data_IF_483508171465
#
_entry.id   IF_483508171465
#
_cell.length_a   1.000
_cell.length_b   1.000
_cell.length_c   1.000
_cell.angle_alpha   90.00
_cell.angle_beta   90.00
_cell.angle_gamma   90.00
#
_symmetry.space_group_name_H-M   'P 1'
#
loop_
_entity.id
_entity.type
_entity.pdbx_description
1 polymer ?
#
# COMPACT_ATOMS: atom_id res chain seq x y z
N UNK A 1 -9.20 -11.57 0.66
CA UNK A 1 -8.77 -10.29 -0.17
C UNK A 1 -7.84 -10.51 -0.93
N UNK A 2 -7.28 -10.06 -1.97
CA UNK A 2 -6.07 -10.06 -2.75
C UNK A 2 -5.09 -8.99 -2.60
N UNK A 3 -4.03 -9.09 -2.68
CA UNK A 3 -3.03 -7.98 -2.38
C UNK A 3 -3.19 -7.23 -3.55
N UNK A 4 -2.76 -5.77 -2.80
CA UNK A 4 -2.83 -4.69 -4.12
C UNK A 4 -1.35 -4.70 -5.21
N UNK A 5 -0.62 -5.68 -4.85
CA UNK A 5 0.62 -5.40 -4.93
C UNK A 5 0.81 -5.70 -6.68
N UNK A 6 1.56 -5.17 -7.51
CA UNK A 6 2.03 -4.81 -9.08
C UNK A 6 3.05 -5.23 -9.24
N UNK A 7 3.70 -5.93 -8.20
CA UNK A 7 5.24 -6.51 -7.91
C UNK A 7 6.48 -5.44 -8.37
N UNK A 8 6.00 -4.46 -8.06
CA UNK A 8 7.23 -3.80 -7.84
C UNK A 8 7.42 -3.87 -6.39
N UNK A 9 8.76 -3.89 -5.89
CA UNK A 9 9.25 -3.68 -4.38
C UNK A 9 9.98 -2.75 -4.80
N UNK A 10 9.76 -1.61 -4.79
CA UNK A 10 10.69 0.13 -4.31
C UNK A 10 10.06 0.81 -3.65
N UNK A 11 10.93 0.85 -2.33
CA UNK A 11 10.56 1.65 -0.90
C UNK A 11 11.46 3.21 -1.64
N UNK A 12 10.76 4.13 -1.29
CA UNK A 12 10.93 5.44 -0.77
C UNK A 12 11.89 5.33 0.18
N UNK A 13 12.02 6.83 0.71
CA UNK A 13 13.08 7.26 1.73
C UNK A 13 12.33 7.55 2.55
N UNK A 14 10.90 7.49 3.02
CA UNK A 14 9.91 7.56 3.73
C UNK A 14 9.45 6.08 3.87
N UNK A 15 9.72 4.78 3.28
CA UNK A 15 9.52 3.53 3.61
C UNK A 15 8.09 3.57 3.07
N UNK A 16 7.79 4.42 2.01
CA UNK A 16 6.58 3.46 1.02
C UNK A 16 6.68 3.26 -0.14
N UNK A 17 6.08 2.03 -0.78
CA UNK A 17 6.07 1.14 -1.88
C UNK A 17 5.75 2.23 -2.90
N UNK A 18 5.92 2.33 -3.59
CA UNK A 18 6.31 3.11 -5.12
C UNK A 18 5.37 2.75 -6.13
N UNK A 19 5.05 1.59 -5.99
CA UNK A 19 4.06 1.08 -6.78
C UNK A 19 2.50 0.33 -6.42
N UNK A 20 2.55 0.42 -4.57
CA UNK A 20 1.68 -0.19 -4.37
C UNK A 20 1.04 1.19 -2.95
N UNK A 21 1.52 1.70 -3.05
CA UNK A 21 1.51 3.15 -1.97
C UNK A 21 1.15 2.35 -0.64
N UNK A 22 1.53 1.19 0.01
CA UNK A 22 1.65 0.73 1.23
C UNK A 22 3.37 0.94 2.03
N UNK A 23 3.15 0.68 3.21
CA UNK A 23 4.21 1.32 4.06
C UNK A 23 4.44 -0.02 3.95
N UNK A 24 6.34 -0.43 4.24
CA UNK A 24 6.91 -1.92 4.58
C UNK A 24 6.42 -2.80 5.54
N UNK A 25 5.93 -2.29 6.38
CA UNK A 25 4.94 -2.25 7.73
C UNK A 25 3.42 -2.96 6.94
N UNK A 26 3.02 -2.49 6.45
CA UNK A 26 1.68 -3.17 5.38
C UNK A 26 2.08 -4.30 4.49
N UNK A 27 3.50 -3.99 4.45
CA UNK A 27 3.36 -5.68 3.58
C UNK A 27 3.30 -6.38 4.37
N UNK A 28 4.73 -6.25 4.98
CA UNK A 28 5.02 -7.33 6.22
C UNK A 28 3.71 -8.30 6.49
N UNK A 29 2.58 -7.56 7.18
CA UNK A 29 1.60 -7.55 8.00
C UNK A 29 0.91 -8.36 7.31
N UNK A 30 0.85 -7.68 5.62
CA UNK A 30 -0.46 -7.87 4.91
C UNK A 30 -1.27 -9.62 5.12
N UNK A 31 -0.67 -10.61 5.72
CA UNK A 31 -1.01 -11.98 6.14
C UNK A 31 -1.60 -12.15 7.12
N UNK A 32 -1.11 -11.61 7.98
CA UNK A 32 -1.86 -11.03 9.61
C UNK A 32 -3.16 -10.28 9.73
N UNK A 33 -3.47 -9.28 8.51
CA UNK A 33 -4.62 -8.58 8.60
C UNK A 33 -5.98 -9.87 8.38
N UNK A 34 -6.66 -8.76 9.09
CA UNK A 34 -8.17 -9.59 8.73
C UNK A 34 -8.38 -8.86 7.82
N UNK A 35 -9.57 -9.11 7.21
CA UNK A 35 -10.26 -8.04 6.24
C UNK A 35 -10.80 -6.64 6.18
N UNK A 36 -10.61 -6.31 7.34
CA UNK A 36 -11.57 -4.61 8.14
C UNK A 36 -9.79 -4.15 7.87
N UNK A 37 -8.73 -4.45 8.25
CA UNK A 37 -7.64 -4.14 8.37
C UNK A 37 -7.10 -4.02 6.93
N UNK A 38 -7.40 -4.81 6.14
CA UNK A 38 -6.82 -4.62 4.62
C UNK A 38 -7.84 -3.93 4.13
N UNK A 39 -9.03 -3.36 4.29
CA UNK A 39 -9.84 -2.50 3.81
C UNK A 39 -9.07 -1.02 4.03
N UNK A 40 -9.27 -0.86 5.60
CA UNK A 40 -8.07 0.01 6.04
C UNK A 40 -6.74 0.77 5.17
N UNK A 41 -6.17 -0.47 5.50
CA UNK A 41 -4.72 -0.41 4.74
C UNK A 41 -5.27 0.31 2.91
N UNK A 42 -6.13 -0.34 2.13
CA UNK A 42 -5.99 -0.44 1.04
C UNK A 42 -6.75 1.09 0.61
N UNK A 43 -7.29 1.28 1.76
CA UNK A 43 -7.90 3.35 1.41
C UNK A 43 -6.84 4.01 2.10
N UNK A 44 -5.79 3.82 3.22
CA UNK A 44 -4.49 4.82 3.02
C UNK A 44 -3.80 5.00 2.12
N UNK A 45 -3.34 3.43 1.41
CA UNK A 45 -2.32 3.81 0.38
C UNK A 45 -3.38 4.15 -0.74
N UNK A 46 -4.26 4.34 -0.73
CA UNK A 46 -5.25 5.27 -1.96
C UNK A 46 -5.55 6.29 -1.76
N UNK A 47 -5.10 6.87 -0.78
CA UNK A 47 -5.70 8.28 -0.36
C UNK A 47 -3.89 8.78 -0.52
N UNK A 48 -2.75 8.06 -0.07
CA UNK A 48 -1.34 8.45 -0.67
C UNK A 48 -1.13 8.78 -1.89
N UNK A 49 -1.76 7.88 -3.23
CA UNK A 49 -1.50 7.48 -4.28
C UNK A 49 -1.91 8.70 -4.87
N UNK A 50 -3.24 9.28 -4.11
CA UNK A 50 -3.46 10.71 -5.32
C UNK A 50 -3.01 11.83 -4.52
N UNK A 51 -2.22 11.69 -3.36
CA UNK A 51 -1.19 13.01 -3.51
C UNK A 51 -0.47 12.82 -4.30
N UNK A 52 0.42 11.63 -5.12
CA UNK A 52 1.24 12.38 -5.35
C UNK A 52 1.74 11.38 -6.91
N UNK A 53 0.55 11.12 -7.55
CA UNK A 53 -0.42 10.50 -9.04
C UNK A 53 -1.19 11.84 -9.56
N UNK A 54 -0.68 12.45 -10.38
CA UNK A 54 -0.88 13.73 -10.87
C UNK A 54 -2.27 13.18 -12.01
N UNK A 55 -2.46 12.04 -12.44
CA UNK A 55 -2.99 11.20 -13.22
C UNK A 55 -4.81 10.41 -12.65
N UNK A 56 -4.52 10.39 -11.11
CA UNK A 56 -5.33 9.73 -10.13
C UNK A 56 -6.40 10.91 -9.91
#
# INVERSE_FOLDING_TARGET
MKSPCISVCALDVEGMCTGCFRTGDEIRLWGAYNNEERLGVLKLAHEREKKVNPFL
#
